data_IF_457114872794
#
_entry.id   IF_457114872794
#
_cell.length_a   1.000
_cell.length_b   1.000
_cell.length_c   1.000
_cell.angle_alpha   90.00
_cell.angle_beta   90.00
_cell.angle_gamma   90.00
#
_symmetry.space_group_name_H-M   'P 1'
#
loop_
_entity.id
_entity.type
_entity.pdbx_description
1 polymer ?
#
# COMPACT_ATOMS: atom_id res chain seq x y z
N UNK A 1 14.70 -4.58 -7.32
CA UNK A 1 15.15 -5.61 -8.19
C UNK A 1 14.43 -5.90 -9.30
N UNK A 2 14.14 -6.27 -10.84
CA UNK A 2 13.82 -6.68 -11.78
C UNK A 2 13.69 -7.55 -11.71
N UNK A 3 11.96 -8.20 -11.28
CA UNK A 3 11.50 -9.87 -11.22
C UNK A 3 11.31 -10.22 -12.69
N UNK A 4 11.93 -11.63 -13.67
CA UNK A 4 11.83 -12.18 -14.33
C UNK A 4 10.43 -11.59 -15.20
N UNK A 5 9.22 -11.68 -14.58
CA UNK A 5 7.90 -11.72 -15.10
C UNK A 5 8.08 -10.07 -15.58
N UNK A 6 8.54 -8.69 -15.08
CA UNK A 6 8.52 -7.64 -15.31
C UNK A 6 9.21 -7.70 -16.14
N UNK A 7 10.32 -8.40 -16.36
CA UNK A 7 11.24 -8.44 -17.67
C UNK A 7 10.57 -8.93 -18.57
N UNK A 8 9.66 -9.49 -18.64
CA UNK A 8 9.24 -9.88 -20.03
C UNK A 8 7.97 -8.92 -20.19
N UNK A 9 7.34 -8.65 -19.00
CA UNK A 9 6.10 -7.61 -19.61
C UNK A 9 6.60 -6.55 -20.26
N UNK A 10 7.76 -6.05 -19.79
CA UNK A 10 8.02 -4.83 -20.45
C UNK A 10 8.85 -5.17 -22.17
N UNK A 11 9.56 -6.42 -22.31
CA UNK A 11 9.88 -6.87 -22.86
C UNK A 11 9.11 -6.90 -24.44
N UNK A 12 7.85 -7.69 -23.92
CA UNK A 12 6.38 -8.03 -25.13
C UNK A 12 5.77 -6.07 -25.35
N UNK A 13 5.88 -5.31 -24.36
CA UNK A 13 5.42 -4.00 -24.80
C UNK A 13 6.33 -3.30 -25.70
N UNK A 14 7.77 -3.56 -25.59
CA UNK A 14 8.67 -3.20 -26.55
C UNK A 14 8.52 -3.55 -27.91
N UNK A 15 8.38 -4.91 -27.97
CA UNK A 15 8.20 -5.92 -29.07
C UNK A 15 6.80 -5.53 -30.43
N UNK A 16 5.76 -4.58 -29.62
CA UNK A 16 4.89 -4.47 -30.54
C UNK A 16 4.89 -2.65 -30.91
N UNK A 17 5.91 -2.10 -30.37
CA UNK A 17 6.40 -0.63 -30.78
C UNK A 17 6.73 -0.82 -32.31
N UNK A 18 8.20 -1.65 -32.01
CA UNK A 18 8.81 -2.18 -33.05
C UNK A 18 8.10 -2.18 -34.34
N UNK A 19 6.59 -2.88 -34.61
CA UNK A 19 5.83 -3.37 -35.30
C UNK A 19 5.33 -1.91 -36.01
N UNK A 20 5.07 -0.77 -35.64
CA UNK A 20 4.90 0.31 -36.28
C UNK A 20 6.48 1.13 -37.32
N UNK A 21 5.58 1.11 -38.53
CA UNK A 21 7.00 1.84 -39.71
C UNK A 21 8.15 2.95 -39.16
N UNK A 22 8.88 3.39 -39.34
CA UNK A 22 10.18 4.13 -38.91
C UNK A 22 9.60 6.01 -39.78
N UNK A 23 8.47 6.07 -39.24
CA UNK A 23 8.16 7.68 -39.51
C UNK A 23 8.82 8.67 -38.87
N UNK A 24 9.27 8.23 -38.03
CA UNK A 24 10.09 9.66 -37.03
C UNK A 24 11.99 9.00 -36.63
N UNK A 25 13.01 9.72 -36.33
CA UNK A 25 14.47 9.20 -35.98
C UNK A 25 14.34 8.40 -34.26
N UNK A 26 15.56 8.22 -34.86
CA UNK A 26 15.46 7.42 -33.31
C UNK A 26 15.26 8.41 -32.42
N UNK A 27 15.74 9.56 -32.47
CA UNK A 27 16.10 10.26 -31.07
C UNK A 27 14.43 10.85 -30.73
N UNK A 28 13.38 10.94 -31.87
CA UNK A 28 11.83 11.05 -31.15
C UNK A 28 11.40 9.89 -30.79
N UNK A 29 11.34 8.67 -30.96
CA UNK A 29 11.24 7.28 -30.69
C UNK A 29 11.66 7.20 -29.22
N UNK A 30 12.30 7.61 -28.62
CA UNK A 30 13.48 7.50 -27.25
C UNK A 30 12.52 8.55 -26.80
N UNK A 31 12.84 10.07 -26.84
CA UNK A 31 11.66 10.65 -26.53
C UNK A 31 10.39 10.43 -26.20
N UNK A 32 9.77 9.39 -26.95
CA UNK A 32 8.23 8.94 -26.98
C UNK A 32 8.32 8.08 -25.44
N UNK A 33 9.30 6.87 -25.59
CA UNK A 33 9.53 6.24 -24.60
C UNK A 33 9.56 6.25 -23.06
N UNK A 34 10.16 7.86 -23.08
CA UNK A 34 10.66 7.96 -21.59
C UNK A 34 9.34 8.92 -21.58
N UNK A 35 8.85 9.45 -21.95
CA UNK A 35 7.58 10.29 -21.39
C UNK A 35 6.29 9.03 -21.46
N UNK A 36 6.48 7.93 -21.84
CA UNK A 36 5.53 6.47 -21.71
C UNK A 36 5.83 5.90 -20.25
N UNK A 37 7.41 5.81 -20.61
CA UNK A 37 7.77 5.09 -19.07
C UNK A 37 7.76 6.44 -17.92
N UNK A 38 6.76 6.29 -16.80
CA UNK A 38 6.88 6.83 -15.93
C UNK A 38 7.31 5.54 -14.77
N UNK A 39 8.57 5.27 -13.95
CA UNK A 39 9.00 4.45 -13.35
C UNK A 39 8.02 4.95 -11.90
N UNK A 40 7.80 3.99 -11.28
CA UNK A 40 6.90 4.48 -9.65
C UNK A 40 7.90 4.26 -9.00
N UNK A 41 7.92 5.33 -8.06
CA UNK A 41 9.13 5.32 -7.30
C UNK A 41 9.39 4.97 -6.35
N UNK A 42 10.46 4.29 -5.85
CA UNK A 42 11.16 3.58 -4.24
C UNK A 42 10.31 4.05 -3.02
N UNK A 43 10.81 5.38 -2.79
CA UNK A 43 10.16 5.96 -2.19
C UNK A 43 9.44 7.00 -1.62
N UNK A 44 8.09 7.20 -1.59
CA UNK A 44 7.01 8.53 -1.69
C UNK A 44 6.83 8.73 -0.06
N UNK A 45 7.07 10.43 -0.14
CA UNK A 45 6.59 11.22 1.05
C UNK A 45 5.41 11.85 0.66
N UNK A 46 4.02 12.26 1.92
CA UNK A 46 3.64 13.08 1.68
C UNK A 46 3.36 13.90 3.28
N UNK A 47 3.43 14.86 3.16
CA UNK A 47 3.68 15.59 4.26
C UNK A 47 2.17 16.79 4.20
N UNK A 48 1.63 17.09 5.75
CA UNK A 48 0.89 18.27 5.93
C UNK A 48 -0.51 17.31 5.40
N UNK A 49 -2.00 16.92 6.78
CA UNK A 49 -2.76 16.70 6.20
C UNK A 49 -3.52 15.41 7.54
N UNK A 50 -4.53 15.07 7.16
CA UNK A 50 -5.23 14.09 8.23
C UNK A 50 -4.45 12.84 8.04
N UNK A 51 -4.68 12.09 8.92
CA UNK A 51 -3.65 10.76 8.71
C UNK A 51 -4.27 10.52 7.50
N UNK A 52 -5.39 9.76 7.15
CA UNK A 52 -6.25 8.98 6.30
C UNK A 52 -5.87 9.30 4.73
N UNK A 53 -5.68 10.77 4.65
CA UNK A 53 -5.69 11.17 3.36
C UNK A 53 -4.14 11.55 3.46
N UNK A 54 -2.90 11.15 3.75
CA UNK A 54 -1.63 10.94 4.19
C UNK A 54 -1.60 9.61 3.20
N UNK A 55 -1.93 8.65 4.11
CA UNK A 55 -1.79 7.04 3.65
C UNK A 55 -2.33 7.25 1.76
N UNK A 56 -3.29 7.43 1.84
CA UNK A 56 -3.74 7.28 0.30
C UNK A 56 -3.06 8.34 -0.79
N UNK A 57 -2.38 9.09 -0.44
CA UNK A 57 -1.21 10.31 -1.36
C UNK A 57 -0.32 8.78 -1.40
N UNK A 58 0.27 8.24 -0.08
CA UNK A 58 1.51 7.77 -0.31
C UNK A 58 1.57 6.49 -0.96
N UNK A 59 0.32 5.79 -0.63
CA UNK A 59 -0.24 4.47 -1.73
C UNK A 59 -0.05 4.29 -3.23
N UNK A 60 -0.88 5.79 -3.45
CA UNK A 60 -0.84 5.85 -4.97
C UNK A 60 0.12 6.84 -5.36
N UNK A 61 1.34 7.45 -4.66
CA UNK A 61 2.53 7.57 -5.43
C UNK A 61 3.43 7.13 -5.22
N UNK A 62 3.25 5.44 -4.89
CA UNK A 62 3.67 4.19 -4.88
C UNK A 62 3.54 3.33 -6.03
N UNK A 63 2.29 4.00 -7.01
CA UNK A 63 1.81 2.84 -7.68
C UNK A 63 0.57 1.96 -7.29
N UNK A 64 -0.46 2.95 -6.11
CA UNK A 64 -1.65 2.19 -5.99
C UNK A 64 -1.48 0.38 -4.99
N UNK A 65 -2.72 0.40 -3.98
CA UNK A 65 -2.50 -1.16 -3.35
C UNK A 65 -2.41 -1.82 -3.87
N UNK A 66 -3.23 -2.21 -5.02
CA UNK A 66 -3.27 -3.18 -6.08
C UNK A 66 -1.71 -3.56 -6.51
N UNK A 67 -0.77 -2.80 -6.56
CA UNK A 67 0.92 -3.15 -6.96
C UNK A 67 1.30 -3.71 -5.39
N UNK A 68 0.67 -4.23 -4.31
CA UNK A 68 0.80 -4.74 -3.24
C UNK A 68 -0.05 -6.68 -3.05
N UNK A 69 -1.10 -5.82 -3.31
CA UNK A 69 -2.45 -6.59 -2.55
C UNK A 69 -3.34 -7.57 -4.55
N UNK A 70 -2.99 -8.37 -4.38
CA UNK A 70 -3.71 -8.77 -5.50
C UNK A 70 -5.57 -9.61 -4.90
N UNK A 71 -6.69 -9.88 -5.92
CA UNK A 71 -7.71 -10.21 -6.02
C UNK A 71 -7.60 -11.39 -4.81
N UNK A 72 -8.72 -11.79 -4.04
CA UNK A 72 -9.00 -12.71 -3.20
C UNK A 72 -7.41 -13.40 -2.15
N UNK A 73 -6.73 -12.23 -2.04
CA UNK A 73 -5.71 -11.98 -1.32
C UNK A 73 -5.51 -12.16 0.35
N UNK A 74 -5.58 -12.94 1.20
CA UNK A 74 -5.98 -13.06 2.62
C UNK A 74 -4.62 -11.98 3.09
N UNK A 75 -4.90 -10.46 3.63
CA UNK A 75 -4.14 -9.72 4.17
C UNK A 75 -3.31 -9.97 5.28
N UNK A 76 -2.47 -10.13 5.95
CA UNK A 76 -2.15 -9.84 7.30
C UNK A 76 -1.59 -8.30 7.45
N UNK A 77 -2.13 -7.34 8.62
CA UNK A 77 -1.29 -6.18 8.57
C UNK A 77 -1.10 -6.16 10.46
N UNK A 78 -0.16 -5.97 10.45
CA UNK A 78 0.61 -6.11 11.67
C UNK A 78 0.95 -4.64 12.40
N UNK A 79 0.02 -4.00 12.55
CA UNK A 79 0.45 -2.46 13.18
C UNK A 79 1.63 -2.24 14.38
N UNK A 80 1.94 -1.58 14.88
CA UNK A 80 2.46 -1.36 16.65
C UNK A 80 1.30 -0.95 17.32
N UNK A 81 1.09 -2.03 17.70
CA UNK A 81 -0.44 -2.09 19.21
C UNK A 81 0.17 -2.85 20.70
N UNK A 82 1.54 -2.73 20.65
CA UNK A 82 2.14 -3.21 21.62
C UNK A 82 1.57 -2.58 23.35
N UNK A 83 1.62 -1.49 23.44
CA UNK A 83 1.49 -0.72 24.70
C UNK A 83 0.07 -0.06 24.55
N UNK A 84 -0.20 -0.74 26.29
CA UNK A 84 -1.36 -0.03 26.49
C UNK A 84 -1.52 1.09 27.11
N UNK A 85 -1.61 2.01 25.45
CA UNK A 85 -1.69 3.62 25.67
C UNK A 85 -2.75 4.16 24.86
N UNK A 86 -2.92 5.04 24.81
CA UNK A 86 -4.27 5.78 24.26
C UNK A 86 -3.79 6.67 23.08
N UNK A 87 -4.98 6.70 21.70
CA UNK A 87 -3.70 7.46 20.56
C UNK A 87 -3.49 9.09 21.22
N UNK A 88 -3.31 9.28 22.18
CA UNK A 88 -2.94 10.57 22.29
C UNK A 88 -2.00 10.48 22.88
N UNK A 89 -1.40 9.40 23.49
CA UNK A 89 0.37 9.16 23.99
C UNK A 89 1.01 8.78 22.52
N UNK A 90 0.70 8.91 21.62
CA UNK A 90 1.42 8.34 20.57
C UNK A 90 2.43 7.14 20.71
N UNK A 91 2.12 5.98 21.47
CA UNK A 91 3.37 4.59 21.63
C UNK A 91 2.57 4.14 20.53
N UNK A 92 1.50 3.82 19.84
CA UNK A 92 1.32 2.80 19.23
C UNK A 92 1.42 3.60 17.57
N UNK A 93 0.28 3.00 16.98
CA UNK A 93 0.68 3.40 15.13
C UNK A 93 -0.61 4.24 15.55
N UNK A 94 -1.03 5.32 14.68
CA UNK A 94 -2.39 5.90 14.82
C UNK A 94 -3.53 5.55 14.12
N UNK A 95 -4.65 5.02 15.44
CA UNK A 95 -5.83 4.34 14.43
C UNK A 95 -6.18 4.30 12.91
N UNK A 96 -6.11 5.58 12.35
CA UNK A 96 -6.72 6.13 11.27
C UNK A 96 -5.81 5.88 10.06
N UNK A 97 -4.32 5.49 10.50
CA UNK A 97 -3.93 4.72 9.63
C UNK A 97 -3.65 3.63 9.22
N UNK A 98 -3.98 2.71 10.40
CA UNK A 98 -4.44 1.62 10.02
C UNK A 98 -5.61 1.06 9.70
N UNK A 99 -6.99 1.84 9.85
CA UNK A 99 -7.63 2.02 8.87
C UNK A 99 -7.81 2.07 7.89
N UNK A 100 -7.01 2.64 7.05
CA UNK A 100 -6.85 3.20 5.78
C UNK A 100 -6.15 2.18 5.02
N UNK A 101 -5.49 1.29 5.73
CA UNK A 101 -4.61 0.99 4.73
C UNK A 101 -5.73 -0.38 4.72
N UNK A 102 -6.01 -0.36 6.15
CA UNK A 102 -7.35 -1.81 5.77
C UNK A 102 -8.22 -1.14 4.68
N UNK A 103 -8.81 -0.17 4.63
CA UNK A 103 -9.95 -0.05 3.19
C UNK A 103 -9.08 0.28 1.89
N UNK A 104 -8.04 0.12 1.91
CA UNK A 104 -6.67 0.45 0.56
C UNK A 104 -7.19 -1.19 0.02
N UNK A 105 -6.53 -2.10 1.33
CA UNK A 105 -6.47 -3.78 0.98
C UNK A 105 -7.52 -4.53 0.75
N UNK A 106 -8.70 -4.06 0.89
CA UNK A 106 -9.96 -4.47 0.73
C UNK A 106 -10.61 -3.81 -0.46
N UNK A 107 -10.64 -2.89 -0.87
CA UNK A 107 -10.63 -2.37 -2.29
C UNK A 107 -10.02 -2.24 -3.20
N UNK A 108 -8.60 -2.85 -2.68
CA UNK A 108 -7.86 -3.54 -4.31
C UNK A 108 -8.12 -5.04 -4.18
N UNK A 109 -9.27 -5.48 -3.41
CA UNK A 109 -10.03 -6.95 -3.87
C UNK A 109 -9.02 -7.94 -3.00
N UNK A 110 -8.53 -7.88 -1.72
CA UNK A 110 -8.29 -8.48 -0.48
C UNK A 110 -9.50 -9.56 -0.41
N UNK A 111 -9.49 -10.76 -0.30
CA UNK A 111 -10.48 -11.52 0.39
C UNK A 111 -10.80 -10.88 1.51
N UNK A 112 -9.60 -10.97 2.70
CA UNK A 112 -9.62 -10.43 4.24
C UNK A 112 -8.40 -9.77 4.53
N UNK A 113 -8.47 -9.39 5.49
CA UNK A 113 -7.82 -8.07 6.02
C UNK A 113 -7.77 -9.03 7.45
N UNK A 114 -6.49 -9.50 8.38
CA UNK A 114 -6.41 -9.37 9.42
C UNK A 114 -5.37 -8.34 10.11
N UNK A 115 -5.86 -8.06 11.53
CA UNK A 115 -5.14 -7.21 12.33
C UNK A 115 -4.54 -8.12 13.39
N UNK A 116 -3.42 -8.04 13.65
CA UNK A 116 -2.85 -8.21 15.27
C UNK A 116 -1.26 -7.82 15.24
N UNK A 117 -1.26 -8.51 16.37
CA UNK A 117 0.30 -7.77 17.33
C UNK A 117 0.32 -8.66 18.27
N UNK A 118 1.88 -8.59 18.62
CA UNK A 118 2.27 -9.54 19.55
C UNK A 118 2.40 -8.33 20.91
N UNK A 119 1.89 -8.38 21.58
CA UNK A 119 1.93 -6.89 22.67
C UNK A 119 3.00 -6.98 23.74
N UNK A 120 3.93 -5.71 24.48
CA UNK A 120 4.34 -5.97 25.32
C UNK A 120 3.19 -5.69 26.61
N UNK A 121 2.22 -5.26 26.79
CA UNK A 121 1.55 -5.42 28.34
C UNK A 121 0.27 -6.46 27.44
N UNK A 122 -0.56 -6.42 28.71
CA UNK A 122 -1.86 -7.21 28.50
C UNK A 122 -2.59 -6.83 27.17
N UNK A 123 -2.79 -8.13 26.81
CA UNK A 123 -3.27 -8.00 25.53
C UNK A 123 -4.30 -7.12 25.13
N UNK A 124 -5.79 -7.25 25.68
CA UNK A 124 -6.69 -6.97 25.48
C UNK A 124 -7.18 -5.44 26.04
N UNK A 125 -6.20 -5.34 26.77
CA UNK A 125 -6.29 -3.33 27.37
C UNK A 125 -4.96 -2.79 26.48
N UNK A 126 -4.38 -3.62 25.40
CA UNK A 126 -3.33 -2.37 24.18
C UNK A 126 -4.38 -2.27 23.17
N UNK A 127 -5.60 -3.35 23.12
CA UNK A 127 -6.51 -3.63 21.67
C UNK A 127 -6.97 -2.51 22.15
N UNK A 128 -8.02 -2.20 22.83
CA UNK A 128 -9.04 -1.69 23.47
C UNK A 128 -8.00 0.03 23.70
N UNK A 129 -7.37 0.04 24.55
CA UNK A 129 -6.70 1.99 24.91
C UNK A 129 -6.21 2.61 23.64
N UNK A 130 -5.28 1.09 22.66
CA UNK A 130 -4.84 1.88 21.60
C UNK A 130 -5.95 2.44 20.50
N UNK A 131 -7.32 2.07 20.57
CA UNK A 131 -7.88 2.25 19.87
C UNK A 131 -8.18 1.56 18.45
N UNK A 132 -6.60 1.12 18.22
CA UNK A 132 -6.50 0.46 16.60
C UNK A 132 -7.74 -0.72 16.45
N UNK A 133 -8.01 -1.55 17.62
CA UNK A 133 -8.89 -3.02 17.21
C UNK A 133 -9.81 -2.38 16.53
N UNK A 134 -11.00 -1.40 17.36
CA UNK A 134 -12.34 -0.74 17.11
C UNK A 134 -11.83 -0.06 15.44
N UNK A 135 -10.93 0.81 15.27
CA UNK A 135 -11.05 1.04 14.52
C UNK A 135 -10.65 0.21 12.76
N UNK A 136 -9.85 -0.96 13.26
CA UNK A 136 -9.50 -1.57 12.27
C UNK A 136 -10.86 -2.71 11.63
N UNK A 137 -11.82 -2.99 13.11
CA UNK A 137 -13.07 -3.55 12.57
C UNK A 137 -13.76 -2.84 12.21
N UNK A 138 -14.30 -1.30 12.36
CA UNK A 138 -15.20 -0.80 11.58
C UNK A 138 -14.30 -0.07 10.27
N UNK A 139 -13.01 -0.65 9.36
CA UNK A 139 -12.89 -0.49 8.77
C UNK A 139 -12.64 -1.78 7.74
N UNK A 140 -13.55 -2.93 8.18
CA UNK A 140 -13.84 -4.28 8.31
C UNK A 140 -12.95 -5.39 8.07
N UNK A 141 -11.72 -5.20 9.21
CA UNK A 141 -10.71 -6.64 9.17
C UNK A 141 -11.72 -7.05 10.58
N UNK A 142 -10.85 -8.51 10.20
CA UNK A 142 -10.92 -9.00 11.35
C UNK A 142 -9.55 -8.95 12.57
N UNK A 143 -9.99 -8.77 13.19
CA UNK A 143 -8.91 -8.24 14.51
C UNK A 143 -8.68 -9.81 15.50
N UNK A 144 -7.26 -10.86 15.72
CA UNK A 144 -7.05 -11.18 16.91
C UNK A 144 -5.89 -10.95 17.76
N UNK A 145 -6.50 -11.35 18.99
CA UNK A 145 -5.28 -11.47 19.98
C UNK A 145 -4.81 -12.54 20.85
#
# INVERSE_FOLDING_TARGET
MLSRRKFLSASSKIGLLALLPPIAPPRTQFRLFDRAYKPTPDLFVAKTGAPAELVRRVVRGLGGMEKFVRKEDVVVLKPNMSWDRTPAQGANTNPEVVAEVVRLCLKAGAKKVRVFDRTCNEARRSYEHSGIAEAAKKAGADVYY
#
